data_IF_579640936200
#
_entry.id   IF_579640936200
#
_cell.length_a   1.000
_cell.length_b   1.000
_cell.length_c   1.000
_cell.angle_alpha   90.00
_cell.angle_beta   90.00
_cell.angle_gamma   90.00
#
_symmetry.space_group_name_H-M   'P 1'
#
loop_
_entity.id
_entity.type
_entity.pdbx_description
1 polymer ?
#
# COMPACT_ATOMS: atom_id res chain seq x y z
N UNK A 1 -16.55 -18.05 -6.53
CA UNK A 1 -16.62 -17.50 -5.27
C UNK A 1 -15.53 -15.81 -5.70
N UNK A 2 -15.52 -14.90 -4.49
CA UNK A 2 -15.03 -14.00 -5.16
C UNK A 2 -13.40 -13.37 -4.22
N UNK A 3 -12.79 -12.92 -4.93
CA UNK A 3 -11.45 -12.69 -4.46
C UNK A 3 -11.02 -12.23 -3.56
N UNK A 4 -10.22 -12.02 -2.18
CA UNK A 4 -10.21 -11.33 -1.21
C UNK A 4 -8.96 -10.66 -1.42
N UNK A 5 -8.80 -9.20 -0.71
CA UNK A 5 -7.26 -8.01 -1.74
C UNK A 5 -7.38 -7.39 -0.31
N UNK A 6 -6.42 -7.62 0.33
CA UNK A 6 -5.76 -6.94 2.01
C UNK A 6 -5.03 -5.77 1.29
N UNK A 7 -5.31 -4.76 1.87
CA UNK A 7 -4.18 -3.38 1.49
C UNK A 7 -4.07 -3.56 3.19
N UNK A 8 -2.66 -3.84 3.89
CA UNK A 8 -2.32 -4.32 5.02
C UNK A 8 -1.13 -3.14 5.39
N UNK A 9 -1.43 -1.85 6.20
CA UNK A 9 -0.89 -1.09 7.06
C UNK A 9 0.37 -1.64 8.08
N UNK A 10 1.56 -1.57 7.23
CA UNK A 10 2.72 -2.34 8.32
C UNK A 10 3.31 -1.26 9.24
N UNK A 11 2.93 -0.01 9.25
CA UNK A 11 3.53 1.16 10.08
C UNK A 11 4.56 1.84 9.31
N UNK A 12 5.48 2.93 10.01
CA UNK A 12 6.46 4.05 9.88
C UNK A 12 8.04 3.23 10.04
N UNK A 13 8.68 2.36 9.68
CA UNK A 13 9.59 1.86 9.96
C UNK A 13 10.15 1.29 11.11
N UNK A 14 9.78 0.82 12.11
CA UNK A 14 9.56 -0.16 13.74
C UNK A 14 9.13 -1.18 13.30
N UNK A 15 9.18 -2.34 13.23
CA UNK A 15 8.77 -3.57 13.40
C UNK A 15 7.81 -4.59 14.28
N UNK A 16 8.60 -3.61 15.40
CA UNK A 16 7.61 -3.78 16.77
C UNK A 16 5.86 -2.75 17.03
N UNK A 17 5.78 -2.08 15.72
CA UNK A 17 4.51 -1.23 15.83
C UNK A 17 3.28 -1.91 14.64
N UNK A 18 3.32 -2.71 14.12
CA UNK A 18 2.77 -3.69 13.89
C UNK A 18 1.54 -3.78 14.51
N UNK A 19 0.38 -3.89 13.49
CA UNK A 19 -0.85 -4.08 14.31
C UNK A 19 -0.81 -5.65 14.65
N UNK A 20 -1.77 -6.41 15.47
CA UNK A 20 -2.08 -7.64 14.98
C UNK A 20 -2.97 -8.10 13.92
N UNK A 21 -4.26 -7.27 13.97
CA UNK A 21 -5.00 -7.43 12.76
C UNK A 21 -4.01 -7.24 11.31
N UNK A 22 -2.99 -6.96 10.93
CA UNK A 22 -1.93 -6.47 9.97
C UNK A 22 -1.16 -7.97 9.99
N UNK A 23 -0.04 -8.28 11.71
CA UNK A 23 0.11 -9.81 11.67
C UNK A 23 -0.46 -10.97 10.71
N UNK A 24 -2.58 -11.10 11.34
CA UNK A 24 -3.19 -11.85 11.26
C UNK A 24 -3.39 -12.09 9.81
N UNK A 25 -3.63 -10.70 8.35
CA UNK A 25 -3.47 -10.93 7.62
C UNK A 25 -2.85 -11.20 6.68
N UNK A 26 -1.45 -10.73 7.43
CA UNK A 26 -0.13 -11.47 6.41
C UNK A 26 0.24 -12.90 6.87
N UNK A 27 -0.44 -13.64 7.98
CA UNK A 27 -0.33 -14.66 7.41
C UNK A 27 -1.27 -15.76 6.98
N UNK A 28 -2.85 -14.70 6.66
CA UNK A 28 -3.85 -15.66 5.80
C UNK A 28 -3.49 -15.45 4.43
N UNK A 29 -2.21 -14.28 3.87
CA UNK A 29 -2.24 -14.36 2.47
C UNK A 29 -1.83 -15.51 1.91
N UNK A 30 -2.30 -15.90 0.73
CA UNK A 30 -2.25 -16.59 -0.25
C UNK A 30 -1.00 -16.07 -1.51
N UNK A 31 -1.49 -14.90 -2.16
CA UNK A 31 -0.46 -13.79 -3.07
C UNK A 31 -0.07 -12.77 -1.66
N UNK A 32 0.82 -12.35 -1.98
CA UNK A 32 1.75 -10.82 -1.83
C UNK A 32 2.23 -10.36 -3.08
N UNK A 33 1.94 -9.00 -3.36
CA UNK A 33 2.08 -8.42 -4.51
C UNK A 33 3.07 -7.83 -4.02
N UNK A 34 4.33 -7.64 -4.62
CA UNK A 34 5.56 -6.96 -4.16
C UNK A 34 5.73 -5.60 -5.14
N UNK A 35 5.05 -4.38 -4.98
CA UNK A 35 5.34 -3.28 -6.42
C UNK A 35 6.68 -2.62 -6.33
N UNK A 36 7.51 -3.04 -7.25
CA UNK A 36 8.80 -2.40 -7.40
C UNK A 36 8.95 -0.94 -8.09
N UNK A 37 9.74 -0.25 -7.93
CA UNK A 37 9.44 1.09 -8.27
C UNK A 37 11.20 1.35 -8.74
N UNK A 38 11.19 2.10 -9.47
CA UNK A 38 12.76 2.12 -10.63
C UNK A 38 13.61 2.78 -9.29
N UNK A 39 13.28 3.37 -8.67
CA UNK A 39 13.90 3.78 -7.49
C UNK A 39 13.31 3.00 -6.03
N UNK A 40 13.92 2.08 -5.87
CA UNK A 40 13.92 1.64 -4.27
C UNK A 40 14.55 2.77 -3.26
N UNK A 41 14.06 2.86 -2.33
CA UNK A 41 14.40 3.28 -1.07
C UNK A 41 15.19 2.10 -0.58
N UNK A 42 16.16 1.63 -0.63
CA UNK A 42 16.73 0.65 0.24
C UNK A 42 16.13 0.02 1.39
N UNK A 43 15.73 1.20 2.07
CA UNK A 43 15.50 1.27 3.78
C UNK A 43 13.98 0.46 3.90
N UNK A 44 12.81 1.07 2.60
CA UNK A 44 11.51 0.34 2.30
C UNK A 44 11.72 -0.96 1.80
N UNK A 45 12.38 -2.17 1.31
CA UNK A 45 12.26 -2.87 0.52
C UNK A 45 12.27 -3.48 1.86
N UNK A 46 14.24 -3.07 2.59
CA UNK A 46 14.65 -3.83 3.64
C UNK A 46 13.20 -4.16 4.96
N UNK A 47 12.29 -2.84 5.04
CA UNK A 47 11.27 -3.17 5.93
C UNK A 47 10.47 -4.05 5.92
N UNK A 48 10.12 -3.89 4.98
CA UNK A 48 8.54 -5.04 3.79
C UNK A 48 8.92 -6.36 4.14
N UNK A 49 10.82 -6.86 3.87
CA UNK A 49 11.48 -8.08 4.28
C UNK A 49 11.87 -8.48 5.70
N UNK A 50 11.91 -7.64 6.46
CA UNK A 50 11.82 -8.03 7.92
C UNK A 50 10.78 -8.19 8.46
N UNK A 51 9.40 -7.23 8.06
CA UNK A 51 8.15 -7.92 8.56
C UNK A 51 7.64 -9.48 8.28
N UNK A 52 8.05 -9.88 7.08
CA UNK A 52 7.54 -11.18 6.06
C UNK A 52 8.82 -12.24 7.03
N UNK A 53 9.80 -11.90 7.33
CA UNK A 53 10.39 -12.58 8.47
C UNK A 53 10.05 -12.97 9.63
N UNK A 54 9.98 -11.75 10.10
CA UNK A 54 8.84 -11.91 11.91
C UNK A 54 7.80 -12.86 11.60
N UNK A 55 7.08 -12.24 10.57
CA UNK A 55 5.67 -12.63 10.63
C UNK A 55 5.16 -13.80 9.27
N UNK A 56 5.58 -13.98 8.69
CA UNK A 56 5.40 -15.01 7.81
C UNK A 56 6.97 -15.91 6.89
N UNK A 57 7.98 -16.19 8.13
CA UNK A 57 9.07 -16.72 7.71
C UNK A 57 9.12 -17.94 6.37
N UNK A 58 8.47 -18.62 5.79
CA UNK A 58 7.98 -19.75 4.86
C UNK A 58 7.73 -18.28 4.16
N UNK A 59 7.29 -17.23 4.00
CA UNK A 59 7.24 -16.37 2.57
C UNK A 59 8.08 -16.79 1.25
N UNK A 60 7.45 -17.14 0.10
CA UNK A 60 8.24 -18.04 -1.24
C UNK A 60 8.91 -19.29 -1.15
N UNK A 61 8.63 -19.71 0.12
CA UNK A 61 8.32 -21.29 -0.07
C UNK A 61 7.74 -22.51 -0.66
N UNK A 62 7.42 -23.00 -1.73
CA UNK A 62 6.73 -23.53 -2.06
C UNK A 62 6.48 -24.94 -1.62
N UNK A 63 7.38 -25.37 -0.39
CA UNK A 63 6.81 -26.65 0.29
C UNK A 63 5.83 -26.15 1.50
N UNK A 64 5.92 -24.97 2.13
CA UNK A 64 5.31 -24.67 3.10
C UNK A 64 4.16 -25.55 2.82
N UNK A 65 3.39 -25.99 4.36
CA UNK A 65 1.55 -26.01 3.86
C UNK A 65 1.10 -25.19 4.07
N UNK A 66 1.18 -23.63 3.87
CA UNK A 66 0.59 -22.49 3.35
C UNK A 66 1.22 -22.05 2.32
N UNK A 67 2.10 -21.96 1.33
CA UNK A 67 2.50 -21.36 0.32
C UNK A 67 2.15 -19.94 0.28
N UNK A 68 3.10 -18.81 0.79
CA UNK A 68 2.65 -17.85 0.21
C UNK A 68 3.74 -17.46 -1.06
N UNK A 69 2.95 -16.99 -2.39
CA UNK A 69 3.43 -16.71 -3.75
C UNK A 69 3.48 -15.03 -3.78
N UNK A 70 4.96 -15.00 -3.94
CA UNK A 70 5.16 -13.15 -4.55
C UNK A 70 5.12 -13.09 -5.98
N UNK A 71 4.14 -12.13 -5.84
CA UNK A 71 4.20 -11.47 -7.18
C UNK A 71 4.65 -10.18 -7.82
N UNK A 72 5.87 -10.24 -8.11
CA UNK A 72 6.43 -8.65 -8.29
C UNK A 72 5.87 -7.59 -9.10
N UNK A 73 5.45 -6.46 -9.09
CA UNK A 73 4.77 -5.58 -10.15
C UNK A 73 5.63 -4.85 -10.23
N UNK A 74 6.17 -4.26 -11.62
CA UNK A 74 7.01 -3.40 -11.83
C UNK A 74 5.82 -2.26 -12.25
N UNK A 75 6.09 -1.40 -11.09
CA UNK A 75 5.75 0.53 -11.58
C UNK A 75 6.16 0.79 -13.06
N UNK A 76 5.97 1.61 -14.00
CA UNK A 76 6.11 2.46 -14.41
C UNK A 76 6.69 3.45 -14.41
N UNK A 77 8.05 4.15 -14.85
CA UNK A 77 8.72 5.18 -14.50
C UNK A 77 7.88 6.40 -14.62
N UNK A 78 7.80 7.07 -13.07
CA UNK A 78 7.08 8.41 -13.04
C UNK A 78 7.73 9.26 -13.99
N UNK A 79 6.57 10.00 -14.64
CA UNK A 79 7.09 11.37 -14.74
C UNK A 79 7.58 12.36 -14.22
N UNK A 80 8.67 13.27 -14.47
CA UNK A 80 9.32 14.09 -13.90
C UNK A 80 8.57 15.45 -14.02
N UNK A 81 8.40 16.52 -13.13
CA UNK A 81 7.91 17.49 -13.00
C UNK A 81 8.06 18.38 -14.16
N UNK A 82 9.93 18.66 -14.81
CA UNK A 82 10.13 18.86 -15.95
C UNK A 82 9.52 18.10 -16.87
N UNK A 83 9.30 17.28 -17.24
CA UNK A 83 8.41 16.65 -18.35
C UNK A 83 7.24 17.70 -19.18
N UNK A 84 7.60 17.82 -20.06
CA UNK A 84 6.32 19.12 -21.08
C UNK A 84 4.67 17.56 -20.75
N UNK A 85 3.84 19.07 -20.80
CA UNK A 85 2.49 18.55 -20.36
C UNK A 85 2.55 17.48 -19.28
N UNK A 86 3.22 17.98 -17.89
CA UNK A 86 3.25 16.82 -17.06
C UNK A 86 1.82 16.33 -16.67
N UNK A 87 0.50 17.26 -16.59
CA UNK A 87 -0.89 16.74 -16.10
C UNK A 87 -1.11 15.55 -17.04
N UNK A 88 -0.78 15.57 -18.02
CA UNK A 88 -1.30 14.09 -19.14
C UNK A 88 -0.46 13.69 -18.97
N UNK A 89 0.99 13.82 -18.65
CA UNK A 89 2.04 12.23 -18.72
C UNK A 89 1.61 12.05 -17.48
N UNK A 90 1.28 12.17 -16.14
CA UNK A 90 1.05 11.86 -15.37
C UNK A 90 -0.63 10.87 -15.14
N UNK A 91 -1.33 11.51 -16.21
CA UNK A 91 -2.65 10.72 -16.19
C UNK A 91 -2.24 9.56 -16.89
N UNK A 92 -1.68 9.69 -17.69
CA UNK A 92 -0.69 8.32 -18.90
C UNK A 92 -0.52 7.47 -18.11
N UNK A 93 0.38 8.11 -17.08
CA UNK A 93 1.16 7.34 -16.02
C UNK A 93 0.35 6.15 -15.17
N UNK A 94 -0.71 7.18 -14.59
CA UNK A 94 -1.68 6.36 -13.52
C UNK A 94 -2.35 5.01 -14.50
N UNK A 95 -2.92 5.48 -15.85
CA UNK A 95 -3.84 4.31 -16.28
C UNK A 95 -2.66 3.05 -17.08
N UNK A 96 -1.37 3.74 -17.16
CA UNK A 96 -0.61 2.22 -17.34
C UNK A 96 -0.31 1.66 -16.04
N UNK A 97 -0.14 2.22 -14.73
CA UNK A 97 0.16 1.45 -13.31
C UNK A 97 -1.30 0.61 -13.08
N UNK A 98 -2.58 1.39 -13.72
CA UNK A 98 -3.52 0.78 -13.41
C UNK A 98 -4.16 -0.60 -13.65
N UNK A 99 -3.51 -0.60 -15.51
CA UNK A 99 -3.78 -1.54 -16.18
C UNK A 99 -2.80 -2.83 -16.18
N UNK A 100 -1.43 -2.72 -15.57
CA UNK A 100 -0.90 -3.60 -15.57
C UNK A 100 -1.38 -4.49 -13.87
N UNK A 101 -1.24 -3.42 -12.94
CA UNK A 101 -2.16 -4.03 -11.74
C UNK A 101 -3.13 -4.79 -11.84
N UNK A 102 -4.12 -4.65 -12.37
CA UNK A 102 -5.43 -4.72 -13.16
C UNK A 102 -4.85 -6.60 -13.61
N UNK A 103 -4.19 -6.27 -14.03
CA UNK A 103 -3.56 -7.62 -14.78
C UNK A 103 -3.53 -8.85 -13.99
N UNK A 104 -2.20 -8.15 -13.16
CA UNK A 104 -1.58 -8.94 -12.37
C UNK A 104 -2.40 -9.29 -10.99
N UNK A 105 -3.25 -8.47 -10.82
CA UNK A 105 -3.89 -9.15 -9.18
C UNK A 105 -4.99 -10.38 -10.63
N UNK A 106 -5.68 -9.79 -11.40
CA UNK A 106 -6.39 -10.87 -12.29
C UNK A 106 -5.96 -12.34 -12.44
N UNK A 107 -4.19 -12.18 -13.18
CA UNK A 107 -3.66 -13.61 -13.44
C UNK A 107 -2.88 -14.05 -12.61
N UNK A 108 -2.88 -13.45 -11.31
CA UNK A 108 -2.18 -14.56 -10.01
C UNK A 108 -3.04 -14.60 -9.24
N UNK A 109 -4.11 -13.96 -8.41
CA UNK A 109 -5.84 -14.35 -7.86
C UNK A 109 -6.43 -15.20 -8.51
N UNK A 110 -6.83 -16.39 -7.73
CA UNK A 110 -7.90 -17.36 -7.79
C UNK A 110 -8.79 -16.85 -7.07
N UNK A 111 -10.21 -17.66 -7.71
CA UNK A 111 -11.17 -17.59 -6.99
C UNK A 111 -11.28 -18.09 -5.26
N UNK A 112 -12.08 -17.45 -4.56
CA UNK A 112 -11.39 -17.69 -2.91
C UNK A 112 -10.52 -17.71 -2.36
N UNK A 113 -8.80 -17.22 -2.84
CA UNK A 113 -7.94 -16.66 -2.85
C UNK A 113 -7.78 -15.41 -2.05
N UNK A 114 -7.15 -14.87 -1.60
CA UNK A 114 -6.24 -13.71 -0.55
C UNK A 114 -5.25 -13.09 -1.38
N UNK A 115 -5.13 -12.09 -1.69
CA UNK A 115 -4.10 -11.83 -2.17
C UNK A 115 -3.73 -10.03 -1.08
N UNK A 116 -2.59 -9.39 -1.10
CA UNK A 116 -2.30 -8.34 -0.35
C UNK A 116 -1.51 -7.57 -0.72
N UNK A 117 -1.18 -6.26 0.07
CA UNK A 117 -0.14 -5.57 -0.39
C UNK A 117 0.16 -4.54 1.04
N UNK A 118 1.17 -4.89 1.42
CA UNK A 118 1.87 -4.25 2.23
C UNK A 118 2.62 -2.81 1.67
N UNK A 119 1.41 -2.00 3.10
CA UNK A 119 1.43 -0.59 2.87
C UNK A 119 2.29 0.12 3.44
N UNK A 120 3.18 1.10 3.58
CA UNK A 120 3.95 1.69 4.27
C UNK A 120 3.04 2.91 5.23
N UNK A 121 3.01 2.79 6.64
CA UNK A 121 2.45 3.54 7.40
C UNK A 121 0.73 3.21 7.59
N UNK A 122 0.29 3.69 7.11
CA UNK A 122 -1.60 3.83 7.34
C UNK A 122 -1.79 3.82 5.69
N UNK A 123 -2.62 2.35 5.15
CA UNK A 123 -3.21 2.87 3.81
C UNK A 123 -4.57 4.25 3.22
N UNK A 124 -4.86 4.85 4.90
CA UNK A 124 -5.26 5.82 4.51
C UNK A 124 -4.74 6.91 4.76
N UNK A 125 -3.59 7.43 4.55
CA UNK A 125 -3.25 8.55 4.68
C UNK A 125 -1.64 8.84 4.11
N UNK A 126 -1.76 9.75 2.85
CA UNK A 126 -0.99 10.08 1.94
C UNK A 126 -0.95 8.70 0.83
N UNK A 127 -1.67 7.82 1.01
CA UNK A 127 -0.92 6.41 -0.06
C UNK A 127 -1.63 6.66 -0.78
N UNK A 128 -1.26 6.07 -1.97
CA UNK A 128 -1.87 5.84 -3.41
C UNK A 128 -2.65 4.50 -3.94
N UNK A 129 -2.47 3.66 -3.10
CA UNK A 129 -2.59 2.20 -3.41
C UNK A 129 -4.04 1.69 -3.39
N UNK A 130 -4.77 2.34 -2.01
CA UNK A 130 -6.07 2.17 -1.89
C UNK A 130 -6.48 3.12 -3.13
N UNK A 131 -6.82 4.33 -3.91
CA UNK A 131 -6.56 4.75 -4.71
C UNK A 131 -7.08 4.05 -6.16
N UNK A 132 -5.71 3.24 -6.31
CA UNK A 132 -5.76 2.27 -7.27
C UNK A 132 -6.44 0.98 -7.18
N UNK A 133 -6.39 0.55 -6.24
CA UNK A 133 -6.64 -0.30 -5.94
C UNK A 133 -8.59 -0.25 -5.84
N UNK A 134 -9.50 0.78 -5.57
CA UNK A 134 -10.50 0.82 -5.86
C UNK A 134 -11.23 1.10 -7.27
N UNK A 135 -9.73 2.17 -8.33
CA UNK A 135 -10.27 1.88 -9.07
C UNK A 135 -10.11 0.22 -10.27
N UNK A 136 -9.28 -0.47 -9.35
CA UNK A 136 -9.04 -2.05 -10.37
C UNK A 136 -10.27 -2.57 -10.06
N UNK A 137 -10.94 -2.53 -8.94
CA UNK A 137 -12.18 -3.39 -8.23
C UNK A 137 -13.36 -2.68 -9.50
N UNK A 138 -13.44 -1.39 -9.88
CA UNK A 138 -14.27 -0.74 -10.09
C UNK A 138 -14.11 -1.41 -11.62
N UNK A 139 -13.35 -1.51 -12.33
CA UNK A 139 -12.90 -1.83 -13.88
C UNK A 139 -13.16 -3.04 -13.52
N UNK A 140 -13.32 -3.87 -12.85
CA UNK A 140 -13.56 -5.47 -13.02
C UNK A 140 -14.77 -5.47 -13.23
N UNK A 141 -15.32 -4.77 -11.79
CA UNK A 141 -16.77 -4.90 -12.10
C UNK A 141 -18.00 -4.33 -12.84
N UNK A 142 -17.17 -3.38 -13.51
CA UNK A 142 -17.74 -3.24 -14.69
C UNK A 142 -17.80 -3.66 -15.88
N UNK A 143 -16.63 -4.62 -16.17
CA UNK A 143 -16.59 -5.50 -17.25
C UNK A 143 -17.34 -7.29 -17.14
N UNK A 144 -17.66 -7.45 -15.96
CA UNK A 144 -18.23 -8.15 -15.53
C UNK A 144 -17.57 -9.35 -14.94
N UNK A 145 -16.13 -8.83 -14.43
CA UNK A 145 -15.35 -9.70 -14.00
C UNK A 145 -15.84 -10.69 -12.52
N UNK A 146 -14.40 -11.60 -12.13
CA UNK A 146 -14.48 -12.03 -10.45
C UNK A 146 -14.78 -10.52 -9.51
N UNK A 147 -15.79 -11.23 -8.62
CA UNK A 147 -15.80 -9.69 -7.75
C UNK A 147 -14.43 -9.74 -6.36
N UNK A 148 -13.84 -8.67 -6.49
CA UNK A 148 -13.23 -8.79 -5.12
C UNK A 148 -13.41 -7.76 -4.36
N UNK A 149 -13.48 -8.85 -3.12
CA UNK A 149 -13.60 -7.84 -2.11
C UNK A 149 -12.33 -7.50 -1.39
N UNK A 150 -12.54 -6.34 -0.89
CA UNK A 150 -11.25 -4.94 -0.43
C UNK A 150 -11.39 -5.26 1.07
N UNK A 151 -10.16 -5.41 1.62
CA UNK A 151 -9.98 -5.42 3.20
C UNK A 151 -9.19 -4.29 3.53
N UNK A 152 -9.02 -3.19 4.03
CA UNK A 152 -8.51 -2.65 4.51
C UNK A 152 -8.04 -2.59 5.75
N UNK A 153 -6.61 -2.80 6.38
CA UNK A 153 -6.13 -3.13 7.31
C UNK A 153 -5.15 -1.58 8.20
N UNK A 154 -5.63 -0.46 8.92
CA UNK A 154 -4.70 0.09 9.39
C UNK A 154 -3.82 -0.29 9.45
N UNK A 155 -2.79 1.13 9.96
CA UNK A 155 -1.10 1.25 10.38
C UNK A 155 -1.09 2.22 11.10
N UNK A 156 0.16 2.83 11.56
CA UNK A 156 0.62 3.11 12.31
C UNK A 156 1.07 4.10 11.26
N UNK A 157 0.89 5.82 11.20
CA UNK A 157 0.66 6.35 10.61
C UNK A 157 2.55 6.93 11.03
N UNK A 158 3.45 7.64 10.28
CA UNK A 158 4.45 8.50 10.67
C UNK A 158 4.29 9.72 11.28
N UNK A 159 2.89 10.33 10.95
CA UNK A 159 2.97 11.71 11.71
C UNK A 159 2.48 11.01 13.70
N UNK A 160 1.95 10.44 13.70
CA UNK A 160 1.58 9.29 14.99
C UNK A 160 2.78 8.81 15.48
N UNK A 161 3.89 8.34 15.11
CA UNK A 161 5.28 7.90 15.67
C UNK A 161 5.81 8.78 15.86
N UNK A 162 5.93 9.98 14.94
CA UNK A 162 6.84 10.94 15.21
C UNK A 162 6.35 12.02 16.82
N UNK A 163 5.08 12.14 16.89
CA UNK A 163 4.76 12.98 17.81
C UNK A 163 5.00 11.81 18.77
N UNK A 164 4.59 10.68 19.13
CA UNK A 164 4.86 9.88 20.56
C UNK A 164 6.30 9.97 20.44
N UNK A 165 7.16 9.74 19.56
CA UNK A 165 8.59 9.86 20.17
C UNK A 165 9.37 11.09 20.71
N UNK A 166 8.10 12.08 20.23
CA UNK A 166 8.49 13.29 21.19
C UNK A 166 8.03 13.63 21.91
N UNK A 167 7.07 12.89 22.58
CA UNK A 167 5.92 13.23 23.56
C UNK A 167 5.51 13.85 23.84
N UNK A 168 5.19 14.43 22.40
CA UNK A 168 3.94 15.48 22.35
C UNK A 168 2.34 15.01 21.69
N UNK A 169 1.56 15.46 22.08
CA UNK A 169 0.22 15.59 21.37
C UNK A 169 -0.05 15.77 20.63
N UNK A 170 -0.67 15.20 19.33
CA UNK A 170 -0.53 16.13 17.93
C UNK A 170 -1.44 17.23 17.76
N UNK A 171 -2.62 17.09 18.91
CA UNK A 171 -3.32 18.52 18.82
C UNK A 171 -3.43 19.13 20.80
N UNK A 172 -3.71 20.29 20.65
CA UNK A 172 -4.48 20.73 21.99
C UNK A 172 -6.03 20.21 22.02
N UNK A 173 -6.17 20.43 22.99
CA UNK A 173 -7.51 19.79 23.59
C UNK A 173 -8.95 21.18 22.55
N UNK A 174 -9.52 20.45 22.29
CA UNK A 174 -10.66 21.83 21.52
C UNK A 174 -9.91 21.37 20.39
N UNK A 175 -8.61 21.21 20.05
CA UNK A 175 -7.99 21.95 18.98
C UNK A 175 -8.28 21.15 17.23
N UNK A 176 -8.61 21.77 16.06
CA UNK A 176 -8.26 20.65 15.10
C UNK A 176 -6.51 20.84 14.99
N UNK A 177 -6.50 19.59 14.19
CA UNK A 177 -4.99 18.81 13.56
C UNK A 177 -5.17 19.09 11.76
N UNK A 178 -4.50 19.75 11.38
CA UNK A 178 -3.89 19.54 9.97
C UNK A 178 -2.94 18.91 9.76
N UNK A 179 -3.14 18.06 8.73
CA UNK A 179 -1.79 17.23 8.44
C UNK A 179 -1.49 17.52 6.74
N UNK A 180 -0.46 17.68 6.43
CA UNK A 180 -0.35 18.76 4.76
C UNK A 180 1.09 17.80 4.37
N UNK A 181 1.13 17.43 2.69
CA UNK A 181 2.31 17.21 2.42
C UNK A 181 3.51 18.82 2.20
N UNK A 182 4.52 18.64 2.97
CA UNK A 182 5.78 19.41 3.20
C UNK A 182 5.41 20.58 1.86
N UNK A 183 5.83 19.89 0.87
CA UNK A 183 5.60 20.65 -0.69
C UNK A 183 4.34 21.95 -0.80
N UNK A 184 3.35 21.68 0.20
CA UNK A 184 2.17 22.87 0.00
C UNK A 184 2.73 23.59 1.15
N UNK A 185 3.55 23.67 1.95
CA UNK A 185 4.15 24.97 2.56
C UNK A 185 4.62 25.79 1.84
N UNK A 186 5.48 25.61 0.96
CA UNK A 186 6.12 26.48 -0.36
C UNK A 186 5.47 27.31 -0.65
N UNK A 187 3.77 27.61 -0.84
CA UNK A 187 2.72 27.98 -1.24
C UNK A 187 1.93 29.20 0.39
N UNK A 188 3.07 28.65 1.43
CA UNK A 188 1.94 29.45 2.34
C UNK A 188 1.33 28.31 3.66
N UNK A 189 1.26 28.34 4.77
CA UNK A 189 0.12 27.57 5.67
C UNK A 189 -1.25 27.96 5.29
N UNK A 190 -1.89 27.01 5.01
CA UNK A 190 -2.90 26.73 4.57
C UNK A 190 -3.76 27.49 5.80
N UNK A 191 -5.13 28.47 5.48
CA UNK A 191 -5.79 29.24 6.69
C UNK A 191 -6.30 28.13 7.01
N UNK A 192 -6.36 27.77 8.53
CA UNK A 192 -7.04 27.09 9.37
C UNK A 192 -8.23 27.22 10.09
#
# INVERSE_FOLDING_TARGET
>A
MARHLDLIGIGPGNPDWITLAAVKAIQSLDVLFVVLKEREVDDLVEFRREVLRRHRPDAGDPSAPHPLRLVELQDPPRPWQSTPDYPKAVATWRAQRLGQWTQAVEGALEDGQRGGFLVWGDPSLFESTLAIVNRLIAEVDSRGGVPIELNVIPGISSSLSLATRHQIALNRQGRAVQISPARLLEKGMPEG
#
